data_IF_537615764522
#
_entry.id   IF_537615764522
#
_cell.length_a   1.000
_cell.length_b   1.000
_cell.length_c   1.000
_cell.angle_alpha   90.00
_cell.angle_beta   90.00
_cell.angle_gamma   90.00
#
_symmetry.space_group_name_H-M   'P 1'
#
loop_
_entity.id
_entity.type
_entity.pdbx_description
1 polymer ?
#
# COMPACT_ATOMS: atom_id res chain seq x y z
N UNK A 1 -12.06 -8.35 -22.54
CA UNK A 1 -11.88 -7.67 -21.38
C UNK A 1 -11.74 -6.26 -20.97
N UNK A 2 -12.68 -5.55 -21.05
CA UNK A 2 -12.52 -3.97 -20.76
C UNK A 2 -13.80 -3.20 -20.72
N UNK A 3 -14.99 -3.56 -20.07
CA UNK A 3 -16.23 -2.94 -20.23
C UNK A 3 -16.62 -2.93 -18.17
N UNK A 4 -15.65 -3.56 -17.70
CA UNK A 4 -15.50 -3.32 -16.06
C UNK A 4 -14.42 -1.89 -15.72
N UNK A 5 -13.92 -1.52 -16.40
CA UNK A 5 -13.04 0.16 -16.34
C UNK A 5 -13.65 1.38 -17.27
N UNK A 6 -14.63 0.99 -17.59
CA UNK A 6 -15.30 2.36 -17.82
C UNK A 6 -16.81 2.57 -16.78
N UNK A 7 -17.12 2.03 -15.78
CA UNK A 7 -18.03 1.80 -15.01
C UNK A 7 -17.74 2.83 -13.68
N UNK A 8 -16.12 2.96 -13.77
CA UNK A 8 -15.77 3.75 -12.85
C UNK A 8 -15.52 5.14 -12.71
N UNK A 9 -15.84 5.34 -14.17
CA UNK A 9 -15.45 6.98 -14.47
C UNK A 9 -17.01 7.92 -14.70
N UNK A 10 -18.04 7.13 -14.40
CA UNK A 10 -19.65 7.65 -14.66
C UNK A 10 -19.76 8.59 -13.35
N UNK A 11 -18.89 7.61 -12.20
CA UNK A 11 -20.12 8.57 -10.72
C UNK A 11 -19.21 9.55 -10.42
N UNK A 12 -18.31 10.63 -10.87
CA UNK A 12 -17.99 11.56 -10.38
C UNK A 12 -18.55 13.24 -11.34
N UNK A 13 -19.62 13.07 -11.44
CA UNK A 13 -20.44 14.21 -11.93
C UNK A 13 -20.93 15.36 -10.43
N UNK A 14 -19.83 16.14 -10.19
CA UNK A 14 -20.18 17.41 -9.44
C UNK A 14 -21.32 17.50 -9.65
N UNK A 15 -22.24 17.77 -8.55
CA UNK A 15 -23.89 18.78 -8.58
C UNK A 15 -23.35 20.11 -7.78
N UNK A 16 -22.96 20.57 -8.89
CA UNK A 16 -22.46 22.20 -8.65
C UNK A 16 -24.43 22.69 -8.42
N UNK A 17 -24.59 23.07 -7.57
CA UNK A 17 -25.89 23.39 -7.30
C UNK A 17 -25.66 24.98 -8.05
N UNK A 18 -26.09 25.49 -8.40
CA UNK A 18 -26.49 27.03 -8.59
C UNK A 18 -26.65 28.03 -8.13
N UNK A 19 -25.41 28.99 -7.36
CA UNK A 19 -26.16 30.28 -6.49
C UNK A 19 -26.28 30.82 -7.43
N UNK A 20 -27.55 31.69 -7.27
CA UNK A 20 -28.04 32.50 -7.71
C UNK A 20 -28.89 33.89 -6.41
N UNK A 21 -27.77 34.75 -6.35
CA UNK A 21 -27.98 36.10 -5.88
C UNK A 21 -29.47 36.21 -4.98
N UNK A 22 -28.59 36.44 -3.50
CA UNK A 22 -29.76 36.98 -2.83
C UNK A 22 -29.86 38.78 -2.89
N UNK A 23 -31.09 39.35 -3.00
CA UNK A 23 -30.85 40.93 -3.04
C UNK A 23 -31.45 41.59 -1.41
N UNK A 24 -30.47 42.32 -0.78
CA UNK A 24 -30.22 42.94 0.19
C UNK A 24 -31.98 43.21 1.09
N UNK A 25 -32.20 43.13 2.20
CA UNK A 25 -32.72 44.01 3.20
C UNK A 25 -32.81 43.75 4.19
N UNK A 26 -32.48 44.29 5.32
CA UNK A 26 -32.89 45.24 6.45
C UNK A 26 -32.22 44.11 7.63
N UNK A 27 -31.47 44.73 8.61
CA UNK A 27 -31.14 44.45 10.11
C UNK A 27 -31.13 43.39 10.90
N UNK A 28 -30.18 43.52 11.43
CA UNK A 28 -29.54 42.63 12.34
C UNK A 28 -28.83 40.88 11.92
N UNK A 29 -27.95 41.23 10.87
CA UNK A 29 -27.01 40.35 10.57
C UNK A 29 -25.65 40.12 11.16
N UNK A 30 -25.18 40.52 13.02
CA UNK A 30 -23.89 40.85 13.20
C UNK A 30 -23.70 39.51 14.13
N UNK A 31 -25.02 39.08 14.78
CA UNK A 31 -25.25 38.33 15.77
C UNK A 31 -25.65 36.80 15.56
N UNK A 32 -25.73 36.71 14.13
CA UNK A 32 -26.13 35.55 13.24
C UNK A 32 -24.63 34.98 13.13
N UNK A 33 -23.62 35.77 12.26
CA UNK A 33 -22.56 35.16 11.88
C UNK A 33 -21.82 34.44 13.23
N UNK A 34 -21.62 34.60 14.50
CA UNK A 34 -21.12 34.66 15.15
C UNK A 34 -21.59 33.24 16.02
N UNK A 35 -23.07 32.84 15.76
CA UNK A 35 -23.42 31.92 16.06
C UNK A 35 -23.24 30.32 15.33
N UNK A 36 -23.51 30.96 13.87
CA UNK A 36 -23.21 29.94 12.48
C UNK A 36 -21.42 29.44 12.39
N UNK A 37 -20.72 30.18 13.34
CA UNK A 37 -19.18 30.05 13.39
C UNK A 37 -19.02 28.92 14.25
N UNK A 38 -19.88 28.86 15.61
CA UNK A 38 -19.55 28.37 16.48
C UNK A 38 -20.15 26.73 16.25
N UNK A 39 -20.84 26.55 15.62
CA UNK A 39 -21.54 24.91 15.02
C UNK A 39 -21.08 24.51 14.07
N UNK A 40 -19.70 24.90 13.58
CA UNK A 40 -18.26 23.80 12.80
C UNK A 40 -17.27 23.56 13.89
N UNK A 41 -18.11 22.63 14.86
CA UNK A 41 -17.24 22.12 15.45
C UNK A 41 -16.57 21.06 14.60
N UNK A 42 -15.30 21.13 14.70
CA UNK A 42 -14.07 20.53 13.49
C UNK A 42 -14.45 18.82 13.79
N UNK A 43 -14.91 18.14 13.05
CA UNK A 43 -15.40 16.66 13.37
C UNK A 43 -13.96 15.57 13.69
N UNK A 44 -13.01 16.48 13.04
CA UNK A 44 -11.67 16.14 13.90
C UNK A 44 -11.66 15.98 15.45
N UNK A 45 -11.96 16.72 16.18
CA UNK A 45 -11.63 16.37 17.50
C UNK A 45 -12.87 15.31 18.43
N UNK A 46 -13.66 14.90 18.20
CA UNK A 46 -14.50 13.79 18.37
C UNK A 46 -13.28 12.56 18.66
N UNK A 47 -13.09 11.96 17.28
CA UNK A 47 -12.19 11.06 16.79
C UNK A 47 -10.98 10.90 17.76
N UNK A 48 -10.35 12.00 18.04
CA UNK A 48 -9.16 12.23 18.87
C UNK A 48 -9.49 11.53 20.20
N UNK A 49 -10.16 11.99 20.83
CA UNK A 49 -10.59 11.60 22.49
C UNK A 49 -10.73 10.15 22.28
N UNK A 50 -11.64 9.44 21.39
CA UNK A 50 -11.86 7.89 20.94
C UNK A 50 -10.46 7.02 21.26
N UNK A 51 -9.36 8.02 20.90
CA UNK A 51 -8.28 7.30 20.44
C UNK A 51 -7.24 7.14 22.57
N UNK A 52 -7.40 8.31 22.90
CA UNK A 52 -6.95 8.16 24.51
C UNK A 52 -7.45 7.43 25.39
N UNK A 53 -8.21 6.57 25.21
CA UNK A 53 -9.10 5.77 26.39
C UNK A 53 -9.16 4.47 25.88
N UNK A 54 -8.50 3.76 24.80
CA UNK A 54 -8.16 3.02 24.03
C UNK A 54 -6.52 2.16 24.74
N UNK A 55 -6.87 0.92 24.91
CA UNK A 55 -5.81 0.21 25.27
C UNK A 55 -4.82 -0.15 24.44
N UNK A 56 -3.20 -0.26 24.53
CA UNK A 56 -2.17 -0.29 24.03
C UNK A 56 -2.34 -1.17 22.52
N UNK A 57 -3.42 -2.13 23.10
CA UNK A 57 -3.12 -2.90 21.93
C UNK A 57 -4.98 -2.36 21.02
N UNK A 58 -5.56 -2.33 21.62
CA UNK A 58 -6.44 -1.35 20.65
C UNK A 58 -5.90 -0.39 19.88
N UNK A 59 -4.99 0.70 19.70
CA UNK A 59 -4.13 1.33 19.73
C UNK A 59 -3.59 0.53 18.23
N UNK A 60 -3.07 -0.20 18.44
CA UNK A 60 -2.11 -1.32 17.47
C UNK A 60 -2.89 -2.06 16.43
N UNK A 61 -4.27 -2.12 16.83
CA UNK A 61 -4.94 -2.66 15.70
C UNK A 61 -5.93 -2.20 15.09
N UNK A 62 -5.93 -0.66 15.25
CA UNK A 62 -6.31 0.42 14.50
C UNK A 62 -5.49 0.70 13.82
N UNK A 63 -3.90 1.19 14.18
CA UNK A 63 -2.95 1.78 13.14
C UNK A 63 -2.79 0.32 12.05
N UNK A 64 -2.94 -0.91 12.74
CA UNK A 64 -2.51 -1.88 11.22
C UNK A 64 -3.45 -2.08 10.58
N UNK A 65 -5.16 -1.50 10.86
CA UNK A 65 -6.33 -1.31 10.03
C UNK A 65 -6.04 -0.46 9.49
N UNK A 66 -5.51 0.61 9.17
CA UNK A 66 -5.17 1.85 8.57
C UNK A 66 -4.65 1.39 6.82
N UNK A 67 -5.69 1.85 5.83
CA UNK A 67 -4.94 1.72 4.58
C UNK A 67 -3.15 1.71 4.35
N UNK A 68 -2.99 3.13 4.81
CA UNK A 68 -1.50 3.65 5.03
C UNK A 68 -0.63 2.66 5.53
N UNK A 69 -0.99 1.88 6.56
CA UNK A 69 -0.02 0.61 7.62
C UNK A 69 -0.19 -0.79 6.68
N UNK A 70 -1.36 -0.95 5.86
CA UNK A 70 -0.94 -1.52 4.89
C UNK A 70 -0.26 -2.04 4.04
N UNK A 71 -0.58 -0.64 3.16
CA UNK A 71 0.38 -0.72 1.70
C UNK A 71 1.29 -0.43 1.87
N UNK A 72 2.39 0.47 3.11
CA UNK A 72 3.49 0.60 3.51
C UNK A 72 4.47 -1.14 3.67
N UNK A 73 3.03 -1.86 4.47
CA UNK A 73 4.02 -3.43 5.33
C UNK A 73 3.99 -4.10 3.66
N UNK A 74 2.88 -4.12 2.96
CA UNK A 74 2.86 -4.65 1.36
C UNK A 74 3.95 -4.21 0.69
N UNK A 75 4.31 -3.44 0.67
CA UNK A 75 5.88 -1.96 -0.13
C UNK A 75 7.10 -3.11 0.19
N UNK A 76 7.14 -3.08 1.82
CA UNK A 76 8.12 -3.44 2.34
C UNK A 76 8.19 -5.08 2.21
N UNK A 77 7.13 -5.74 2.27
CA UNK A 77 7.86 -6.95 1.71
C UNK A 77 7.98 -7.00 0.68
N UNK A 78 6.94 -6.66 -0.40
CA UNK A 78 7.69 -6.81 -2.47
C UNK A 78 9.03 -6.75 -2.07
N UNK A 79 9.87 -5.37 -1.70
CA UNK A 79 10.84 -5.14 -1.87
C UNK A 79 12.04 -6.07 -1.53
N UNK A 80 11.70 -7.17 0.12
CA UNK A 80 12.15 -7.74 1.12
C UNK A 80 12.48 -9.07 -0.30
N UNK A 81 10.89 -9.74 -1.39
CA UNK A 81 11.10 -10.81 -1.73
C UNK A 81 11.83 -10.15 -3.13
N UNK A 82 11.84 -9.07 -3.86
CA UNK A 82 12.53 -8.64 -4.59
C UNK A 82 13.92 -8.94 -4.74
N UNK A 83 14.51 -8.44 -3.23
CA UNK A 83 15.72 -8.38 -3.27
C UNK A 83 16.50 -10.01 -3.01
N UNK A 84 15.35 -10.74 -2.16
CA UNK A 84 15.51 -12.00 -2.32
C UNK A 84 15.82 -13.23 -4.07
N UNK A 85 14.57 -12.33 -4.57
CA UNK A 85 14.61 -13.02 -6.20
C UNK A 85 15.78 -12.56 -6.70
N UNK A 86 16.25 -11.53 -6.64
CA UNK A 86 17.62 -11.11 -6.91
C UNK A 86 18.48 -12.14 -7.03
N UNK A 87 18.83 -12.18 -5.88
CA UNK A 87 19.97 -13.28 -4.89
C UNK A 87 20.18 -14.73 -6.04
N UNK A 88 18.30 -14.68 -5.83
CA UNK A 88 18.41 -16.72 -6.41
C UNK A 88 18.78 -16.05 -8.25
N UNK A 89 18.37 -14.99 -8.41
CA UNK A 89 18.72 -14.78 -10.14
C UNK A 89 20.75 -15.13 -9.94
N UNK A 90 20.70 -14.30 -9.34
CA UNK A 90 22.76 -14.17 -9.89
C UNK A 90 23.09 -15.72 -9.86
N UNK A 91 22.69 -16.69 -8.65
CA UNK A 91 22.76 -17.95 -8.32
C UNK A 91 22.43 -18.93 -9.27
N UNK A 92 21.69 -18.44 -10.43
CA UNK A 92 21.46 -19.23 -11.46
C UNK A 92 21.82 -19.42 -12.32
N UNK A 93 22.83 -18.08 -12.74
CA UNK A 93 23.61 -17.45 -13.53
C UNK A 93 24.68 -18.33 -13.77
N UNK A 94 25.52 -19.04 -12.36
CA UNK A 94 26.40 -19.57 -12.20
C UNK A 94 26.26 -20.65 -12.00
N UNK A 95 25.13 -21.47 -12.35
CA UNK A 95 25.02 -23.16 -12.31
C UNK A 95 25.09 -23.34 -14.07
N UNK A 96 25.35 -24.68 -14.10
CA UNK A 96 25.48 -25.04 -15.04
C UNK A 96 23.86 -25.59 -16.00
N UNK A 97 23.77 -25.37 -16.70
CA UNK A 97 22.71 -25.70 -17.63
C UNK A 97 22.71 -25.94 -19.02
N UNK A 98 22.06 -26.87 -19.90
CA UNK A 98 22.04 -27.43 -21.26
C UNK A 98 20.31 -27.43 -21.68
N UNK A 99 19.93 -25.99 -22.45
CA UNK A 99 20.01 -25.24 -22.96
C UNK A 99 20.41 -24.25 -21.93
N UNK A 100 21.31 -23.53 -22.06
CA UNK A 100 21.67 -21.78 -21.35
C UNK A 100 20.33 -21.60 -20.19
N UNK A 101 19.48 -21.28 -21.25
CA UNK A 101 18.16 -20.84 -20.99
C UNK A 101 17.15 -21.31 -20.46
N UNK A 102 17.13 -22.34 -19.90
CA UNK A 102 16.58 -23.52 -19.11
C UNK A 102 15.94 -22.77 -17.90
N UNK A 103 14.99 -22.70 -18.22
CA UNK A 103 14.08 -22.46 -16.76
C UNK A 103 14.15 -23.06 -15.80
N UNK A 104 14.73 -22.75 -14.28
CA UNK A 104 14.92 -23.74 -13.20
C UNK A 104 13.46 -23.28 -11.76
N UNK A 105 13.32 -23.96 -11.22
CA UNK A 105 12.35 -23.75 -10.12
C UNK A 105 13.35 -23.45 -8.71
N UNK A 106 12.81 -22.72 -8.15
CA UNK A 106 13.67 -22.63 -6.84
C UNK A 106 14.56 -23.65 -6.07
N UNK A 107 14.09 -24.77 -5.89
CA UNK A 107 14.08 -25.65 -5.63
C UNK A 107 15.49 -26.25 -6.22
N UNK A 108 15.04 -26.78 -7.57
CA UNK A 108 15.84 -27.04 -8.42
C UNK A 108 17.22 -26.31 -8.71
N UNK A 109 17.25 -25.09 -8.89
CA UNK A 109 18.76 -24.30 -8.56
C UNK A 109 19.45 -24.36 -7.25
N UNK A 110 18.33 -24.83 -6.15
CA UNK A 110 19.21 -24.83 -4.92
C UNK A 110 19.92 -26.27 -4.87
N UNK A 111 19.53 -27.66 -5.48
CA UNK A 111 19.83 -28.88 -5.63
C UNK A 111 21.30 -28.72 -6.62
N UNK A 112 20.94 -28.20 -7.70
CA UNK A 112 21.98 -27.57 -8.61
C UNK A 112 22.92 -27.01 -8.10
N UNK A 113 23.11 -26.21 -7.39
CA UNK A 113 23.53 -25.58 -6.68
C UNK A 113 25.24 -26.52 -5.54
N UNK A 114 24.17 -27.24 -4.75
CA UNK A 114 24.95 -28.46 -3.94
C UNK A 114 25.50 -29.21 -4.91
N UNK A 115 24.96 -29.75 -5.87
CA UNK A 115 25.91 -30.94 -6.36
C UNK A 115 27.03 -30.20 -7.64
N UNK A 116 26.61 -28.82 -8.00
CA UNK A 116 27.97 -28.09 -8.26
C UNK A 116 29.00 -28.11 -7.68
N UNK A 117 28.88 -27.88 -6.01
CA UNK A 117 29.46 -27.33 -5.37
C UNK A 117 30.53 -28.52 -5.19
N UNK A 118 29.55 -29.67 -4.70
CA UNK A 118 30.37 -30.94 -4.40
C UNK A 118 31.34 -31.06 -5.68
N UNK A 119 30.75 -31.33 -7.09
CA UNK A 119 31.46 -31.73 -8.25
C UNK A 119 33.03 -30.58 -8.10
N UNK A 120 32.54 -29.53 -7.83
CA UNK A 120 34.16 -28.46 -8.00
C UNK A 120 34.90 -28.69 -6.93
N UNK A 121 34.85 -29.19 -6.03
CA UNK A 121 35.26 -30.19 -4.52
C UNK A 121 36.32 -31.41 -5.05
N UNK A 122 35.25 -32.42 -5.38
CA UNK A 122 35.89 -33.47 -6.08
C UNK A 122 37.15 -33.10 -7.18
N UNK A 123 36.80 -32.28 -8.11
CA UNK A 123 37.65 -32.21 -9.19
C UNK A 123 38.72 -31.30 -8.59
N UNK A 124 39.24 -30.67 -7.87
CA UNK A 124 39.81 -30.01 -7.13
C UNK A 124 40.95 -31.10 -6.31
N UNK A 125 40.08 -31.69 -5.39
CA UNK A 125 40.99 -32.43 -4.37
C UNK A 125 41.64 -33.73 -5.46
N UNK A 126 41.52 -34.07 -6.62
CA UNK A 126 42.17 -35.02 -7.57
C UNK A 126 43.44 -34.37 -8.44
#
# INVERSE_FOLDING_TARGET
>A
MNERANQILRAGIIRASSCKQRKARGTSEIEDVVRLRSRLAEPGEALKKDLQHLSREERRRRRRATAKYRTAHATRERIRVEAFNMAFAELRKLLPTLPPDKKLSKIEILRLAICYISYLNHVLDV
#
